data_IF_771765363908
#
_entry.id   IF_771765363908
#
_cell.length_a   1.000
_cell.length_b   1.000
_cell.length_c   1.000
_cell.angle_alpha   90.00
_cell.angle_beta   90.00
_cell.angle_gamma   90.00
#
_symmetry.space_group_name_H-M   'P 1'
#
loop_
_entity.id
_entity.type
_entity.pdbx_description
1 polymer ?
#
# COMPACT_ATOMS: atom_id res chain seq x y z
N UNK A 1 -19.62 10.06 29.59
CA UNK A 1 -18.83 8.75 29.65
C UNK A 1 -17.15 9.76 30.21
N UNK A 2 -16.69 9.32 31.52
CA UNK A 2 -15.35 9.66 31.99
C UNK A 2 -14.35 9.08 30.76
N UNK A 3 -13.14 9.98 30.67
CA UNK A 3 -12.15 9.65 29.91
C UNK A 3 -11.49 8.53 30.78
N UNK A 4 -11.15 8.06 32.10
CA UNK A 4 -11.24 6.67 32.36
C UNK A 4 -12.41 5.63 32.44
N UNK A 5 -13.62 6.18 32.05
CA UNK A 5 -14.62 5.09 31.70
C UNK A 5 -14.16 4.34 30.06
N UNK A 6 -13.79 6.10 29.25
CA UNK A 6 -13.56 5.26 27.64
C UNK A 6 -12.35 4.38 27.67
N UNK A 7 -11.44 4.67 28.42
CA UNK A 7 -9.98 3.85 28.65
C UNK A 7 -10.28 2.49 28.55
N UNK A 8 -11.17 2.32 29.79
CA UNK A 8 -11.69 0.90 30.28
C UNK A 8 -12.39 0.16 28.60
N UNK A 9 -13.38 0.99 28.47
CA UNK A 9 -13.84 0.57 27.01
C UNK A 9 -12.80 -0.15 26.15
N UNK A 10 -12.04 0.83 25.90
CA UNK A 10 -11.04 0.67 25.19
C UNK A 10 -9.96 -0.72 25.23
N UNK A 11 -9.92 -0.63 26.54
CA UNK A 11 -9.50 -2.21 27.49
C UNK A 11 -10.47 -2.93 27.00
N UNK A 12 -11.69 -3.14 27.21
CA UNK A 12 -12.38 -4.57 27.27
C UNK A 12 -12.59 -4.71 25.83
N UNK A 13 -12.53 -4.01 24.92
CA UNK A 13 -12.68 -4.16 23.37
C UNK A 13 -11.62 -4.67 23.03
N UNK A 14 -10.37 -4.24 23.14
CA UNK A 14 -8.88 -5.05 23.04
C UNK A 14 -9.07 -6.22 23.72
N UNK A 15 -9.55 -6.75 24.55
CA UNK A 15 -9.43 -7.99 25.68
C UNK A 15 -10.58 -8.99 24.43
N UNK A 16 -11.78 -8.59 24.85
CA UNK A 16 -12.99 -9.36 24.48
C UNK A 16 -13.16 -9.38 23.10
N UNK A 17 -12.95 -8.37 22.49
CA UNK A 17 -13.28 -8.71 20.94
C UNK A 17 -12.53 -8.66 20.06
N UNK A 18 -11.43 -7.92 19.95
CA UNK A 18 -10.21 -8.02 19.16
C UNK A 18 -8.93 -9.01 19.81
N UNK A 19 -9.00 -9.83 20.99
CA UNK A 19 -8.31 -10.88 21.19
C UNK A 19 -6.88 -10.21 21.47
N UNK A 20 -6.61 -8.64 21.50
CA UNK A 20 -5.58 -8.53 21.19
C UNK A 20 -4.26 -8.92 22.29
N UNK A 21 -3.15 -9.81 22.23
CA UNK A 21 -2.41 -10.13 22.88
C UNK A 21 -0.94 -9.57 23.52
N UNK A 22 -0.98 -7.86 23.10
CA UNK A 22 -0.08 -7.32 23.62
C UNK A 22 -0.70 -6.42 25.00
N UNK A 23 -1.87 -6.57 25.56
CA UNK A 23 -2.45 -6.18 26.98
C UNK A 23 -1.00 -6.00 27.83
N UNK A 24 -0.65 -6.52 27.95
CA UNK A 24 0.13 -5.93 29.20
C UNK A 24 1.42 -4.60 29.01
N UNK A 25 1.14 -4.42 27.83
CA UNK A 25 1.66 -2.69 27.41
C UNK A 25 0.58 -1.58 27.68
N UNK A 26 -0.61 -2.33 27.77
CA UNK A 26 -1.82 -1.28 27.89
C UNK A 26 -1.58 -0.67 28.76
N UNK A 27 -1.81 1.01 28.40
CA UNK A 27 -1.80 2.32 28.95
C UNK A 27 -2.29 3.52 28.36
N UNK A 28 -2.68 4.69 28.75
CA UNK A 28 -3.15 6.01 28.62
C UNK A 28 -1.96 6.74 27.43
N UNK A 29 -0.64 6.07 27.67
CA UNK A 29 0.17 6.42 26.73
C UNK A 29 0.97 5.21 26.03
N UNK A 30 0.20 4.00 26.04
CA UNK A 30 0.47 2.97 25.65
C UNK A 30 0.51 3.51 23.64
N UNK A 31 1.67 3.17 22.58
CA UNK A 31 1.70 3.56 21.54
C UNK A 31 0.78 2.23 20.90
N UNK A 32 -0.17 2.57 19.92
CA UNK A 32 -1.55 2.29 19.49
C UNK A 32 -1.07 1.25 18.74
N UNK A 33 0.09 1.15 17.31
CA UNK A 33 0.65 0.79 16.84
C UNK A 33 1.94 -0.46 17.16
N UNK A 34 2.93 0.92 18.04
CA UNK A 34 3.89 0.07 18.27
C UNK A 34 4.03 -0.58 19.16
N UNK A 35 3.02 -0.33 20.34
CA UNK A 35 2.87 -1.15 21.49
C UNK A 35 1.83 -1.90 22.07
N UNK A 36 0.61 -1.73 21.17
CA UNK A 36 -0.75 -2.31 20.99
C UNK A 36 -0.91 -3.66 20.12
N UNK A 37 0.14 -2.92 18.88
CA UNK A 37 -0.18 -3.78 17.35
C UNK A 37 -1.01 -3.49 16.58
N UNK A 38 -1.94 -2.33 17.22
CA UNK A 38 -3.19 -1.86 16.40
C UNK A 38 -2.84 -1.50 14.89
N UNK A 39 -3.27 -1.80 13.59
CA UNK A 39 -3.13 -1.35 12.78
C UNK A 39 -4.37 -0.68 12.18
N UNK A 40 -4.02 -0.27 11.09
CA UNK A 40 -5.39 0.59 10.67
C UNK A 40 -6.96 -0.06 10.34
N UNK A 41 -6.92 -1.37 10.03
CA UNK A 41 -8.37 -2.35 10.18
C UNK A 41 -8.66 -2.70 11.41
N UNK A 42 -7.71 -2.93 12.40
CA UNK A 42 -7.60 -3.56 13.67
C UNK A 42 -8.19 -2.14 14.69
N UNK A 43 -7.54 -0.50 14.40
CA UNK A 43 -8.27 0.08 14.66
C UNK A 43 -9.85 0.89 14.34
N UNK A 44 -10.05 0.63 13.14
CA UNK A 44 -11.74 0.55 12.55
C UNK A 44 -12.28 -0.51 13.35
N UNK A 45 -11.87 -1.81 13.32
CA UNK A 45 -13.06 -2.47 14.26
C UNK A 45 -12.82 -2.43 15.28
N UNK A 46 -11.98 -1.41 16.23
CA UNK A 46 -11.45 -1.00 18.00
C UNK A 46 -13.03 -0.05 17.51
N UNK A 47 -13.50 1.18 17.14
CA UNK A 47 -14.10 2.35 16.71
C UNK A 47 -15.37 1.58 16.74
N UNK A 48 -15.93 0.71 15.77
CA UNK A 48 -17.16 0.08 15.70
C UNK A 48 -17.72 -0.52 16.56
N UNK A 49 -16.70 -1.40 17.50
CA UNK A 49 -16.97 -1.85 19.13
C UNK A 49 -16.78 -0.89 19.88
N UNK A 50 -16.75 -0.12 20.11
CA UNK A 50 -16.84 1.52 21.07
C UNK A 50 -18.38 1.91 20.68
N UNK A 51 -18.44 2.00 19.40
CA UNK A 51 -20.05 2.67 19.17
C UNK A 51 -20.79 1.56 19.67
N UNK A 52 -20.63 0.16 18.94
CA UNK A 52 -22.08 -0.83 19.20
C UNK A 52 -21.78 -1.68 20.60
N UNK A 53 -20.91 -1.71 21.55
CA UNK A 53 -20.88 -1.90 22.89
C UNK A 53 -21.51 -0.71 24.10
N UNK A 54 -20.61 -0.05 23.82
CA UNK A 54 -20.38 1.22 24.62
C UNK A 54 -21.28 2.40 24.26
N UNK A 55 -21.99 2.52 22.85
CA UNK A 55 -22.41 3.78 22.54
C UNK A 55 -21.49 4.92 22.13
N UNK A 56 -20.53 4.93 22.25
CA UNK A 56 -18.99 5.76 21.79
C UNK A 56 -19.22 6.00 20.03
N UNK A 57 -20.51 6.82 19.72
CA UNK A 57 -20.25 7.25 18.54
C UNK A 57 -19.40 8.45 18.12
N UNK A 58 -18.51 7.81 16.77
CA UNK A 58 -17.90 8.84 16.11
C UNK A 58 -17.72 9.31 14.53
N UNK A 59 -17.95 10.04 14.02
CA UNK A 59 -18.09 10.13 12.28
C UNK A 59 -17.32 10.07 11.88
N UNK A 60 -17.52 8.69 10.78
CA UNK A 60 -16.82 8.08 10.02
C UNK A 60 -15.17 8.68 9.63
N UNK A 61 -15.19 10.35 9.42
CA UNK A 61 -14.49 11.18 8.90
C UNK A 61 -13.58 11.64 10.20
N UNK A 62 -13.73 11.09 11.44
CA UNK A 62 -12.67 11.67 12.04
C UNK A 62 -11.99 10.18 12.81
N UNK A 63 -12.95 9.31 12.49
CA UNK A 63 -12.16 7.83 12.25
C UNK A 63 -10.57 7.31 11.13
N UNK A 64 -11.07 7.98 9.84
CA UNK A 64 -10.08 8.23 8.94
C UNK A 64 -9.15 9.16 8.65
N UNK A 65 -9.14 10.60 9.22
CA UNK A 65 -8.65 11.54 9.24
C UNK A 65 -7.60 11.58 10.38
N UNK A 66 -8.00 11.29 11.41
CA UNK A 66 -6.85 11.49 12.90
C UNK A 66 -5.75 10.87 12.52
N UNK A 67 -4.46 11.49 13.18
CA UNK A 67 -3.31 10.95 13.26
C UNK A 67 -3.49 10.12 14.67
N UNK A 68 -3.78 9.05 15.28
CA UNK A 68 -3.96 9.06 16.70
C UNK A 68 -3.02 8.12 16.81
N UNK A 69 -1.86 8.31 17.71
CA UNK A 69 -0.84 7.83 18.10
C UNK A 69 -1.09 6.88 19.58
N UNK A 70 -1.74 7.37 20.58
CA UNK A 70 -1.97 6.75 21.51
C UNK A 70 -3.12 6.21 22.24
N UNK A 71 -3.60 5.25 22.70
CA UNK A 71 -5.05 5.37 23.57
C UNK A 71 -5.15 6.33 24.38
N UNK A 72 -4.98 7.31 24.95
CA UNK A 72 -5.25 8.68 25.18
C UNK A 72 -6.27 9.68 24.34
N UNK A 73 -5.45 9.14 23.04
CA UNK A 73 -5.67 10.49 21.52
C UNK A 73 -6.94 9.50 21.63
N UNK A 74 -7.22 8.64 21.36
CA UNK A 74 -8.58 7.51 21.11
C UNK A 74 -9.59 8.02 22.40
N UNK A 75 -9.12 7.95 23.49
CA UNK A 75 -10.39 8.50 24.38
C UNK A 75 -10.27 9.70 24.46
N UNK A 76 -9.48 10.72 24.40
CA UNK A 76 -9.41 11.83 23.58
C UNK A 76 -10.56 12.64 23.25
N UNK A 77 -10.97 11.55 21.83
CA UNK A 77 -11.82 11.56 20.84
C UNK A 77 -12.98 11.58 20.87
N UNK A 78 -13.71 10.44 21.98
CA UNK A 78 -14.57 10.14 22.71
C UNK A 78 -15.13 11.50 23.69
N UNK A 79 -14.38 12.15 23.98
CA UNK A 79 -14.16 12.77 25.68
C UNK A 79 -14.77 14.62 25.21
N UNK A 80 -14.65 14.46 23.31
CA UNK A 80 -14.82 15.95 23.45
C UNK A 80 -13.68 16.83 23.48
N UNK A 81 -12.65 16.51 23.83
CA UNK A 81 -11.45 16.92 23.92
C UNK A 81 -11.44 17.52 22.61
N UNK A 82 -10.94 19.31 22.68
CA UNK A 82 -10.36 20.00 21.65
C UNK A 82 -9.23 19.39 21.10
N UNK A 83 -8.91 19.16 19.76
CA UNK A 83 -7.72 18.46 19.09
C UNK A 83 -6.48 19.27 19.34
N UNK A 84 -5.26 18.25 19.53
CA UNK A 84 -3.76 18.51 20.21
C UNK A 84 -3.77 19.54 18.47
N UNK A 85 -3.43 20.53 18.38
CA UNK A 85 -3.11 20.56 16.79
C UNK A 85 -2.40 20.24 16.56
N UNK A 86 -2.56 18.95 15.20
CA UNK A 86 -1.73 18.22 14.69
C UNK A 86 -0.38 19.29 14.27
N UNK A 87 1.02 18.63 14.83
CA UNK A 87 1.74 19.64 13.96
C UNK A 87 2.00 19.73 12.80
N UNK A 88 1.89 20.64 12.12
CA UNK A 88 1.96 21.13 10.86
C UNK A 88 2.98 20.52 10.15
N UNK A 89 2.13 19.28 8.70
CA UNK A 89 2.72 18.79 7.98
C UNK A 89 3.72 20.04 7.68
N UNK A 90 5.13 20.15 7.06
CA UNK A 90 5.78 20.63 6.64
C UNK A 90 5.01 21.06 5.52
N UNK A 91 4.90 22.27 4.40
CA UNK A 91 4.08 22.45 3.14
C UNK A 91 4.89 21.45 2.17
N UNK A 92 3.77 20.49 1.35
CA UNK A 92 4.15 19.96 0.56
C UNK A 92 5.30 20.61 -0.39
N UNK A 93 6.48 19.67 -0.26
CA UNK A 93 7.58 20.57 -1.22
C UNK A 93 7.45 20.82 -2.56
N UNK A 94 7.64 21.34 -3.35
CA UNK A 94 7.73 21.54 -4.99
C UNK A 94 7.83 20.99 -5.63
N UNK A 95 6.96 20.43 -6.36
CA UNK A 95 6.93 19.56 -7.56
C UNK A 95 8.31 19.61 -8.01
N UNK A 96 8.50 20.38 -8.40
CA UNK A 96 9.83 20.90 -9.06
C UNK A 96 11.12 20.44 -8.07
N UNK A 97 11.35 20.38 -6.96
CA UNK A 97 12.15 20.68 -5.45
C UNK A 97 12.41 18.53 -5.67
N UNK A 98 13.94 18.60 -5.25
CA UNK A 98 14.41 17.22 -5.07
C UNK A 98 13.63 16.44 -3.69
N UNK A 99 13.09 17.30 -2.81
CA UNK A 99 12.57 17.09 -1.78
C UNK A 99 11.11 16.77 -1.72
N UNK A 100 10.62 15.91 -3.00
CA UNK A 100 9.20 15.20 -3.33
C UNK A 100 9.30 13.96 -2.35
N UNK A 101 8.56 13.62 -1.59
CA UNK A 101 8.41 12.85 -0.76
C UNK A 101 7.41 11.74 -1.23
N UNK A 102 8.66 10.46 -1.21
CA UNK A 102 7.98 9.01 -2.26
C UNK A 102 6.66 8.99 -1.36
N UNK A 103 6.05 8.17 -2.00
CA UNK A 103 4.44 7.67 -0.96
C UNK A 103 4.92 6.49 -1.34
N UNK A 104 4.23 5.55 -0.37
CA UNK A 104 4.12 3.98 0.31
C UNK A 104 3.63 3.73 -1.20
N UNK A 105 3.56 2.87 -2.01
CA UNK A 105 2.51 2.47 -2.80
C UNK A 105 2.60 0.99 -3.20
N UNK A 106 4.23 0.34 -3.62
CA UNK A 106 4.33 -1.07 -3.92
C UNK A 106 5.53 -1.46 -3.59
N UNK A 107 5.63 -2.32 -2.56
CA UNK A 107 6.96 -2.63 -2.52
C UNK A 107 7.91 -3.24 -3.47
N UNK A 108 7.60 -4.46 -4.19
CA UNK A 108 8.64 -4.94 -4.95
C UNK A 108 9.32 -3.47 -5.93
N UNK A 109 8.00 -2.21 -6.35
CA UNK A 109 8.58 -1.45 -7.04
C UNK A 109 9.37 -0.47 -6.56
N UNK A 110 8.76 0.11 -5.53
CA UNK A 110 9.67 0.74 -4.46
C UNK A 110 11.00 0.06 -4.36
N UNK A 111 11.22 -0.96 -4.42
CA UNK A 111 12.45 -1.76 -4.16
C UNK A 111 13.24 -1.53 -5.66
N UNK A 112 13.07 -1.43 -6.57
CA UNK A 112 13.74 -1.45 -7.84
C UNK A 112 14.05 -0.04 -8.36
N UNK A 113 12.82 0.40 -7.82
CA UNK A 113 13.23 1.94 -7.89
C UNK A 113 13.82 2.38 -6.89
N UNK A 114 14.58 2.00 -6.07
CA UNK A 114 15.84 2.65 -5.07
C UNK A 114 16.81 2.74 -5.65
N UNK A 115 17.08 1.63 -6.38
CA UNK A 115 18.42 1.84 -7.46
C UNK A 115 18.26 2.52 -8.62
N UNK A 116 17.08 3.25 -9.15
CA UNK A 116 16.96 4.57 -9.83
C UNK A 116 17.32 5.42 -9.10
N UNK A 117 16.92 5.90 -8.21
CA UNK A 117 17.08 6.70 -7.04
C UNK A 117 18.65 7.00 -6.99
N UNK A 118 19.03 5.75 -6.29
CA UNK A 118 20.63 5.80 -6.10
C UNK A 118 21.62 6.33 -7.33
N UNK A 119 21.02 5.85 -8.51
CA UNK A 119 21.56 6.27 -9.85
C UNK A 119 21.22 7.98 -10.17
N UNK A 120 20.90 8.51 -9.56
CA UNK A 120 20.03 9.36 -10.06
C UNK A 120 19.25 9.84 -11.58
N UNK A 121 18.50 8.21 -11.44
CA UNK A 121 17.76 8.21 -12.66
C UNK A 121 16.02 8.76 -12.24
N UNK A 122 15.08 9.54 -13.22
CA UNK A 122 14.05 9.25 -12.72
C UNK A 122 13.03 8.24 -12.72
N UNK A 123 12.74 8.12 -11.77
CA UNK A 123 11.72 6.35 -11.20
C UNK A 123 10.15 6.42 -11.26
N UNK A 124 9.94 7.64 -11.30
CA UNK A 124 8.44 8.11 -11.39
C UNK A 124 7.68 6.99 -12.79
N UNK A 125 8.33 7.08 -13.61
CA UNK A 125 7.77 6.49 -14.68
C UNK A 125 7.00 5.03 -14.35
N UNK A 126 7.79 4.83 -13.15
CA UNK A 126 7.68 3.20 -13.53
C UNK A 126 6.64 2.86 -12.61
N UNK A 127 5.93 3.91 -11.65
CA UNK A 127 4.99 3.76 -10.78
C UNK A 127 3.74 3.81 -11.68
N UNK A 128 3.65 3.54 -13.29
CA UNK A 128 2.31 3.70 -14.23
C UNK A 128 1.48 2.35 -14.16
N UNK A 129 2.39 1.54 -13.83
CA UNK A 129 2.10 -0.03 -14.00
C UNK A 129 1.64 0.02 -12.05
N UNK A 130 1.16 0.52 -11.43
CA UNK A 130 0.94 0.15 -10.13
C UNK A 130 -0.71 0.23 -9.75
N UNK A 131 -1.15 1.69 -9.98
CA UNK A 131 -2.44 2.46 -9.83
C UNK A 131 -3.40 0.95 -9.39
N UNK A 132 -3.50 0.45 -11.18
CA UNK A 132 -4.39 -0.49 -11.84
C UNK A 132 -3.31 -2.07 -11.51
N UNK A 133 -2.15 -2.06 -10.76
CA UNK A 133 -1.33 -3.27 -10.67
C UNK A 133 -2.43 -4.31 -10.29
N UNK A 134 -2.01 -5.92 -10.72
CA UNK A 134 -2.77 -6.75 -10.24
C UNK A 134 -3.09 -7.23 -9.04
N UNK A 135 -4.35 -7.73 -8.56
CA UNK A 135 -4.71 -8.68 -7.39
C UNK A 135 -5.65 -9.89 -7.91
N UNK A 136 -6.22 -10.70 -7.31
CA UNK A 136 -6.98 -12.11 -6.97
C UNK A 136 -8.33 -11.46 -6.29
N UNK A 137 -9.27 -11.69 -7.02
CA UNK A 137 -10.65 -12.04 -6.52
C UNK A 137 -10.70 -14.04 -6.19
N UNK A 138 -10.63 -14.47 -5.16
CA UNK A 138 -10.76 -15.83 -5.22
C UNK A 138 -12.54 -16.45 -5.79
N UNK A 139 -12.44 -17.76 -5.69
CA UNK A 139 -13.58 -18.09 -5.95
C UNK A 139 -14.60 -18.22 -4.97
N UNK A 140 -13.75 -18.06 -3.64
CA UNK A 140 -14.39 -17.98 -2.17
C UNK A 140 -14.72 -16.34 -2.06
N UNK A 141 -14.30 -15.17 -2.91
CA UNK A 141 -15.17 -14.03 -2.89
C UNK A 141 -14.08 -13.12 -2.26
N UNK A 142 -13.06 -13.93 -1.89
CA UNK A 142 -12.00 -12.88 -1.51
C UNK A 142 -10.48 -12.18 -1.63
N UNK A 143 -10.70 -11.00 -1.60
CA UNK A 143 -9.94 -9.77 -2.57
C UNK A 143 -8.40 -10.21 -1.31
N UNK A 144 -7.29 -10.32 -2.85
CA UNK A 144 -5.81 -10.68 -2.25
C UNK A 144 -5.31 -9.72 -3.13
N UNK A 145 -3.75 -9.29 -2.15
CA UNK A 145 -2.71 -8.37 -2.66
C UNK A 145 -1.79 -9.47 -3.18
N UNK A 146 -1.97 -10.34 -2.50
CA UNK A 146 -0.78 -11.56 -2.95
C UNK A 146 -1.34 -12.96 -3.30
N UNK A 147 -0.95 -13.60 -4.50
CA UNK A 147 -1.77 -14.50 -4.50
C UNK A 147 -0.90 -15.42 -6.12
N UNK A 148 -0.94 -16.33 -6.13
CA UNK A 148 0.25 -17.12 -7.33
C UNK A 148 -0.25 -16.68 -8.38
N UNK A 149 -1.45 -16.17 -8.97
CA UNK A 149 -1.84 -15.88 -10.53
C UNK A 149 -0.68 -13.97 -10.38
N UNK A 150 -1.24 -13.20 -9.33
CA UNK A 150 -0.22 -11.90 -9.43
C UNK A 150 1.04 -12.62 -9.79
N UNK A 151 1.92 -12.07 -10.90
CA UNK A 151 3.16 -11.74 -11.56
C UNK A 151 4.06 -10.65 -11.18
N UNK A 152 4.99 -10.67 -11.32
CA UNK A 152 5.88 -9.45 -10.95
C UNK A 152 6.43 -9.61 -12.58
N UNK A 153 6.55 -10.47 -13.55
CA UNK A 153 7.11 -10.46 -14.59
C UNK A 153 6.92 -9.15 -15.99
N UNK A 154 5.76 -8.81 -15.75
CA UNK A 154 5.74 -7.84 -16.34
C UNK A 154 6.33 -6.43 -15.55
N UNK A 155 6.59 -5.97 -14.66
CA UNK A 155 6.97 -5.22 -13.82
C UNK A 155 8.45 -5.25 -14.65
N UNK A 156 9.18 -6.55 -14.28
CA UNK A 156 10.70 -7.21 -14.76
C UNK A 156 10.66 -6.98 -16.12
N UNK A 157 9.79 -7.18 -17.15
CA UNK A 157 9.88 -7.06 -18.30
C UNK A 157 10.24 -5.84 -18.88
N UNK A 158 9.20 -4.50 -18.16
CA UNK A 158 9.36 -2.90 -18.60
C UNK A 158 10.52 -2.48 -17.61
N UNK A 159 11.06 -2.99 -16.44
CA UNK A 159 11.85 -2.19 -15.92
C UNK A 159 13.16 -2.42 -17.25
N UNK A 160 13.30 -3.57 -17.44
CA UNK A 160 14.69 -4.28 -18.56
C UNK A 160 14.43 -2.73 -19.60
N UNK A 161 12.97 -2.87 -20.28
CA UNK A 161 13.28 -2.33 -21.55
C UNK A 161 13.34 -0.68 -21.16
N UNK A 162 12.29 -0.25 -19.97
CA UNK A 162 12.48 1.11 -19.79
C UNK A 162 14.07 1.69 -19.27
N UNK A 163 14.79 0.93 -18.47
CA UNK A 163 16.02 1.17 -17.59
C UNK A 163 17.04 0.24 -18.04
N UNK A 164 17.22 -0.92 -18.77
CA UNK A 164 17.76 -1.64 -19.37
C UNK A 164 18.32 -2.53 -18.31
N UNK A 165 18.31 -2.24 -16.55
CA UNK A 165 18.83 -3.42 -16.13
C UNK A 165 17.59 -4.49 -15.98
N UNK A 166 17.84 -6.04 -15.85
CA UNK A 166 17.36 -7.14 -15.80
C UNK A 166 17.07 -7.34 -14.38
N UNK A 167 16.21 -7.86 -13.97
CA UNK A 167 15.45 -7.82 -12.67
C UNK A 167 15.58 -9.29 -12.78
N UNK A 168 16.60 -10.39 -11.83
CA UNK A 168 16.34 -11.85 -11.95
C UNK A 168 16.15 -12.35 -10.65
N UNK A 169 15.27 -13.54 -10.84
CA UNK A 169 14.21 -14.37 -9.78
C UNK A 169 15.90 -15.10 -9.64
N UNK A 170 15.81 -15.28 -8.01
CA UNK A 170 16.89 -16.09 -7.74
C UNK A 170 15.87 -17.04 -6.67
N UNK A 171 14.85 -16.71 -6.15
CA UNK A 171 14.23 -17.72 -5.34
C UNK A 171 13.56 -19.00 -6.35
N UNK A 172 14.07 -20.22 -6.09
CA UNK A 172 13.53 -21.44 -6.39
C UNK A 172 12.43 -22.09 -5.80
N UNK A 173 11.01 -21.71 -6.85
CA UNK A 173 10.00 -22.32 -5.86
C UNK A 173 10.37 -24.15 -5.86
N UNK A 174 11.05 -24.58 -6.38
CA UNK A 174 10.91 -25.89 -6.22
C UNK A 174 12.12 -26.30 -5.71
N UNK A 175 12.99 -25.93 -4.94
CA UNK A 175 13.82 -25.98 -3.77
C UNK A 175 13.18 -25.68 -2.14
N UNK A 176 13.70 -26.11 -1.20
CA UNK A 176 13.41 -26.26 0.01
C UNK A 176 13.80 -24.34 0.24
N UNK A 177 12.77 -24.26 1.71
CA UNK A 177 12.92 -23.18 2.65
C UNK A 177 14.49 -22.86 2.92
N UNK A 178 15.11 -23.96 3.55
CA UNK A 178 16.51 -23.90 3.66
C UNK A 178 17.88 -23.60 2.56
N UNK A 179 17.12 -24.40 1.28
CA UNK A 179 18.10 -24.43 0.15
C UNK A 179 17.87 -22.65 -0.02
N UNK A 180 16.77 -22.32 0.07
CA UNK A 180 16.44 -21.07 -1.05
C UNK A 180 16.97 -19.49 0.26
N UNK A 181 16.92 -20.07 1.94
CA UNK A 181 17.75 -18.93 2.67
C UNK A 181 19.40 -19.03 2.54
N UNK A 182 19.93 -20.23 2.21
CA UNK A 182 21.35 -20.24 2.00
C UNK A 182 21.46 -20.01 0.46
N UNK A 183 20.70 -19.73 0.13
CA UNK A 183 21.14 -18.74 -1.61
C UNK A 183 20.83 -17.70 -0.91
N UNK A 184 19.96 -16.83 -0.36
CA UNK A 184 19.50 -15.79 -0.16
C UNK A 184 21.16 -15.40 0.89
N UNK A 185 21.84 -16.24 1.85
CA UNK A 185 22.88 -15.62 2.29
C UNK A 185 24.24 -15.60 1.91
N UNK A 186 24.21 -16.58 0.95
CA UNK A 186 25.41 -16.15 0.09
C UNK A 186 25.72 -15.26 -0.69
N UNK A 187 24.10 -14.95 -1.53
CA UNK A 187 24.06 -13.39 -2.10
C UNK A 187 24.20 -12.61 -1.57
N UNK A 188 23.71 -12.21 -0.06
CA UNK A 188 24.21 -10.98 0.53
C UNK A 188 25.57 -10.85 0.86
N UNK A 189 26.14 -12.00 1.07
CA UNK A 189 27.70 -11.85 1.65
C UNK A 189 28.48 -11.51 0.43
N UNK A 190 28.31 -11.77 -0.72
CA UNK A 190 28.75 -12.03 -1.77
C UNK A 190 29.12 -10.78 -2.84
N UNK A 191 27.53 -9.76 -2.59
CA UNK A 191 27.33 -9.01 -3.58
C UNK A 191 28.11 -8.27 -3.69
N UNK A 192 28.31 -6.84 -5.07
CA UNK A 192 28.92 -6.22 -5.13
C UNK A 192 28.43 -4.86 -4.88
N UNK A 193 28.48 -4.04 -4.62
CA UNK A 193 28.08 -2.67 -4.21
C UNK A 193 27.12 -2.12 -4.99
N UNK A 194 27.29 -2.55 -6.20
CA UNK A 194 26.03 -2.37 -7.18
C UNK A 194 25.27 -3.14 -7.10
N UNK A 195 25.05 -4.21 -6.90
CA UNK A 195 24.22 -5.29 -6.68
C UNK A 195 23.13 -5.13 -5.64
N UNK A 196 22.24 -5.22 -6.44
CA UNK A 196 20.94 -5.43 -5.27
C UNK A 196 20.39 -6.72 -4.74
N UNK A 197 20.52 -6.85 -3.67
CA UNK A 197 19.71 -8.58 -3.12
C UNK A 197 18.32 -8.05 -2.64
N UNK A 198 17.14 -8.04 -3.37
CA UNK A 198 15.61 -8.05 -2.80
C UNK A 198 15.20 -8.99 -2.50
N UNK A 199 14.72 -9.28 -1.22
CA UNK A 199 14.40 -10.84 -1.11
C UNK A 199 12.99 -10.66 0.06
N UNK A 200 11.94 -11.61 -0.07
CA UNK A 200 10.27 -11.44 0.40
C UNK A 200 10.42 -12.17 1.79
N UNK A 201 10.20 -11.17 2.68
CA UNK A 201 9.84 -11.87 3.81
C UNK A 201 8.08 -11.75 4.57
N UNK A 202 8.34 -12.17 5.94
CA UNK A 202 7.06 -11.61 6.45
C UNK A 202 7.22 -10.95 7.75
N UNK A 203 6.61 -9.75 7.34
CA UNK A 203 6.69 -8.59 8.07
C UNK A 203 5.79 -8.86 9.45
N UNK A 204 5.18 -9.29 9.35
CA UNK A 204 4.73 -10.51 11.07
C UNK A 204 5.72 -10.80 11.82
N UNK A 205 6.41 -10.80 11.27
CA UNK A 205 7.73 -12.05 12.19
C UNK A 205 8.87 -10.71 12.11
N UNK A 206 8.70 -9.87 11.87
CA UNK A 206 9.86 -8.61 12.34
C UNK A 206 9.10 -7.64 13.35
N UNK A 207 8.76 -7.86 14.58
CA UNK A 207 8.64 -6.80 15.02
C UNK A 207 9.63 -5.61 15.38
N UNK A 208 10.69 -5.69 14.97
CA UNK A 208 11.63 -4.50 15.10
C UNK A 208 11.24 -2.92 14.40
N UNK A 209 10.44 -3.38 13.73
CA UNK A 209 10.19 -2.06 12.76
C UNK A 209 8.31 -1.68 12.72
N UNK A 210 8.35 -0.55 12.98
CA UNK A 210 7.20 0.02 12.29
C UNK A 210 6.04 -0.74 11.39
N UNK A 211 5.26 -1.19 11.79
CA UNK A 211 4.71 -1.68 10.61
C UNK A 211 3.42 -1.16 10.98
N UNK A 212 2.96 -0.26 9.52
CA UNK A 212 1.41 -0.18 9.55
C UNK A 212 0.24 -0.81 8.99
N UNK A 213 0.81 -2.00 8.54
CA UNK A 213 -0.28 -3.38 8.62
C UNK A 213 0.37 -4.78 9.34
N UNK A 214 -0.34 -4.73 10.31
CA UNK A 214 -0.30 -5.77 11.41
C UNK A 214 -1.06 -7.09 11.10
N UNK A 215 -0.43 -7.27 10.31
CA UNK A 215 -1.27 -8.77 9.03
C UNK A 215 -0.50 -9.85 9.52
N UNK A 216 -1.20 -10.98 9.26
CA UNK A 216 -1.02 -12.42 9.55
C UNK A 216 -1.44 -13.26 8.41
N UNK A 217 -0.87 -13.43 7.70
CA UNK A 217 0.60 -13.45 7.26
C UNK A 217 1.14 -11.87 6.76
N UNK A 218 1.79 -11.50 6.25
CA UNK A 218 2.06 -9.76 5.54
C UNK A 218 3.49 -9.92 4.71
N UNK A 219 3.53 -10.75 3.99
CA UNK A 219 4.60 -11.21 2.95
C UNK A 219 5.14 -9.47 1.90
N UNK A 220 6.69 -9.43 2.40
CA UNK A 220 6.77 -8.44 1.57
C UNK A 220 8.12 -8.14 1.36
N UNK A 221 8.64 -7.08 -0.22
CA UNK A 221 9.44 -7.29 -0.44
C UNK A 221 10.76 -6.06 0.21
N UNK A 222 12.07 -6.40 0.86
CA UNK A 222 12.32 -5.64 1.25
C UNK A 222 14.18 -5.79 0.78
N UNK A 223 15.35 -5.07 0.74
CA UNK A 223 16.55 -5.02 0.63
C UNK A 223 17.47 -5.47 1.35
N UNK A 224 18.33 -6.43 1.45
CA UNK A 224 19.45 -6.67 2.11
C UNK A 224 20.74 -6.50 2.01
N UNK A 225 21.38 -6.33 2.85
CA UNK A 225 22.71 -5.58 2.56
C UNK A 225 23.79 -6.18 3.66
N UNK A 226 24.65 -6.55 3.75
CA UNK A 226 26.29 -6.59 4.41
C UNK A 226 26.08 -5.63 5.72
N UNK A 227 26.09 -6.32 6.60
CA UNK A 227 26.27 -4.71 7.78
C UNK A 227 27.65 -5.21 8.59
N UNK A 228 28.26 -4.08 9.43
CA UNK A 228 29.25 -4.28 9.91
C UNK A 228 29.60 -5.33 11.02
N UNK A 229 28.69 -5.75 11.78
CA UNK A 229 28.71 -7.22 12.27
C UNK A 229 28.07 -8.24 11.69
N UNK A 230 28.76 -9.56 11.46
CA UNK A 230 28.39 -11.04 10.56
C UNK A 230 27.32 -11.50 11.32
N UNK A 231 26.32 -11.09 12.75
CA UNK A 231 25.61 -11.97 13.17
C UNK A 231 24.29 -10.94 12.60
N UNK A 232 24.11 -10.07 12.12
CA UNK A 232 23.40 -8.71 11.62
C UNK A 232 23.42 -8.82 10.12
N UNK A 233 22.15 -8.30 9.16
CA UNK A 233 22.03 -7.72 8.00
C UNK A 233 21.50 -6.31 8.50
N UNK A 234 21.93 -5.37 7.63
CA UNK A 234 21.54 -4.07 6.90
C UNK A 234 20.23 -4.52 6.41
N UNK A 235 19.21 -3.46 6.95
CA UNK A 235 18.31 -4.48 5.86
C UNK A 235 17.15 -2.68 5.48
N UNK A 236 17.34 -2.39 4.36
CA UNK A 236 16.20 -1.51 4.22
C UNK A 236 15.03 -1.69 3.21
N UNK A 237 14.14 -1.13 3.69
CA UNK A 237 12.90 -0.79 2.79
C UNK A 237 12.49 0.31 2.93
N UNK A 238 12.99 0.51 1.30
CA UNK A 238 12.32 1.59 0.46
C UNK A 238 10.56 2.21 1.01
N UNK A 239 9.41 0.97 0.66
CA UNK A 239 8.38 1.29 0.85
C UNK A 239 8.06 1.85 1.97
N UNK A 240 8.33 1.11 3.14
CA UNK A 240 8.45 2.06 4.59
C UNK A 240 9.37 3.10 4.92
N UNK A 241 10.43 3.29 3.91
CA UNK A 241 11.39 4.21 4.29
C UNK A 241 12.13 4.01 5.41
N UNK A 242 12.52 2.69 5.52
CA UNK A 242 13.15 2.12 6.73
C UNK A 242 14.62 1.32 6.57
N UNK A 243 15.13 2.17 7.38
CA UNK A 243 16.78 1.24 7.82
C UNK A 243 17.24 1.21 9.34
N UNK A 244 17.78 0.22 9.02
CA UNK A 244 18.30 -0.79 10.13
C UNK A 244 19.01 -2.02 10.42
N UNK A 245 19.62 -2.11 11.71
CA UNK A 245 20.26 -3.71 11.47
C UNK A 245 19.15 -4.73 12.33
N UNK A 246 19.34 -5.80 11.46
CA UNK A 246 18.18 -6.87 12.35
C UNK A 246 19.35 -8.36 11.69
N UNK A 247 19.06 -9.02 13.32
CA UNK A 247 19.78 -9.96 13.55
C UNK A 247 19.40 -11.09 11.95
N UNK A 248 20.77 -11.81 12.13
CA UNK A 248 20.05 -12.77 10.70
C UNK A 248 19.23 -13.98 10.65
N UNK A 249 19.20 -14.70 11.93
CA UNK A 249 18.13 -15.31 12.61
C UNK A 249 16.67 -14.85 12.13
N UNK A 250 16.41 -13.28 12.79
CA UNK A 250 15.09 -13.11 12.97
C UNK A 250 14.41 -13.06 11.30
N UNK A 251 15.73 -12.62 9.95
CA UNK A 251 15.41 -12.31 8.62
C UNK A 251 14.85 -13.93 8.55
N UNK A 252 15.82 -14.91 8.80
CA UNK A 252 15.66 -16.18 8.82
C UNK A 252 14.27 -17.29 9.42
N UNK A 253 13.51 -16.73 10.24
CA UNK A 253 12.39 -17.04 10.93
C UNK A 253 11.41 -16.11 10.33
N UNK A 254 11.66 -14.73 9.47
CA UNK A 254 10.68 -13.95 8.73
C UNK A 254 10.44 -14.60 7.39
N UNK A 255 12.00 -15.17 6.93
CA UNK A 255 11.84 -16.04 5.05
C UNK A 255 10.74 -16.83 5.76
N UNK A 256 11.36 -18.27 6.50
CA UNK A 256 10.57 -19.29 6.68
C UNK A 256 9.19 -19.59 6.48
N UNK A 257 8.36 -18.64 7.06
CA UNK A 257 7.33 -18.50 6.44
C UNK A 257 6.40 -18.66 5.46
N UNK A 258 5.48 -19.41 5.52
CA UNK A 258 4.59 -20.23 4.10
C UNK A 258 4.50 -19.24 2.95
N UNK A 259 4.19 -17.90 3.53
CA UNK A 259 3.62 -16.77 3.13
C UNK A 259 5.04 -16.17 1.70
N UNK A 260 6.15 -16.44 2.50
CA UNK A 260 7.48 -16.15 1.64
C UNK A 260 7.39 -17.39 0.42
N UNK A 261 7.62 -16.53 -0.82
CA UNK A 261 7.96 -17.21 -2.15
C UNK A 261 8.23 -16.33 -3.24
N UNK A 262 9.39 -15.17 -3.00
CA UNK A 262 10.18 -15.08 -3.69
C UNK A 262 11.62 -14.08 -3.39
N UNK A 263 12.39 -13.58 -4.57
CA UNK A 263 13.55 -12.60 -4.37
C UNK A 263 13.95 -12.11 -5.47
N UNK A 264 14.39 -11.32 -5.94
CA UNK A 264 15.44 -11.01 -7.00
C UNK A 264 16.51 -10.48 -7.22
N UNK A 265 17.50 -10.19 -8.17
CA UNK A 265 18.41 -9.66 -8.17
C UNK A 265 18.63 -8.59 -8.91
N UNK A 266 19.00 -7.07 -8.99
CA UNK A 266 19.23 -6.14 -10.10
C UNK A 266 20.51 -5.65 -9.46
N UNK A 267 21.14 -4.90 -10.77
CA UNK A 267 22.22 -4.52 -10.60
C UNK A 267 22.10 -2.88 -11.08
N UNK A 268 22.22 -2.00 -10.78
CA UNK A 268 22.68 -0.79 -10.94
C UNK A 268 23.52 -0.21 -12.04
N UNK A 269 24.43 -0.92 -12.61
CA UNK A 269 25.20 -0.85 -13.37
C UNK A 269 25.01 -0.66 -14.30
N UNK A 270 24.17 -1.44 -14.84
CA UNK A 270 23.39 -2.12 -16.40
C UNK A 270 22.32 -0.55 -16.46
N UNK A 271 22.30 0.32 -15.24
CA UNK A 271 20.65 1.11 -15.72
C UNK A 271 20.69 2.53 -16.82
N UNK A 272 20.14 3.09 -17.37
CA UNK A 272 19.91 4.24 -18.08
C UNK A 272 18.59 4.61 -17.92
N UNK A 273 18.43 6.10 -18.07
CA UNK A 273 17.72 6.70 -18.62
C UNK A 273 16.48 6.15 -19.51
N UNK A 274 15.35 6.37 -18.60
CA UNK A 274 14.10 5.89 -19.73
C UNK A 274 14.23 6.74 -21.11
N UNK A 275 13.84 6.37 -22.16
CA UNK A 275 13.48 7.15 -23.45
C UNK A 275 11.82 7.35 -23.23
N UNK A 276 11.52 8.25 -23.79
CA UNK A 276 10.29 9.16 -23.79
C UNK A 276 9.55 7.99 -24.65
N UNK A 277 9.92 7.48 -25.70
CA UNK A 277 9.29 6.28 -26.41
C UNK A 277 8.61 5.24 -25.80
N UNK A 278 9.36 4.60 -25.17
CA UNK A 278 9.41 3.85 -23.77
C UNK A 278 8.75 3.90 -22.72
N UNK A 279 8.56 5.24 -22.18
CA UNK A 279 7.47 5.72 -21.14
C UNK A 279 6.32 6.41 -22.04
N UNK A 280 6.30 6.38 -22.93
CA UNK A 280 5.04 6.17 -23.94
C UNK A 280 4.64 5.31 -23.74
N UNK A 281 5.34 4.07 -24.26
CA UNK A 281 4.54 2.57 -24.37
C UNK A 281 4.29 1.99 -22.85
N UNK A 282 4.77 2.40 -21.79
CA UNK A 282 4.48 1.42 -20.49
C UNK A 282 3.30 2.44 -20.34
N UNK A 283 3.14 3.60 -20.09
CA UNK A 283 2.28 4.05 -20.13
C UNK A 283 0.74 3.76 -20.82
N UNK A 284 0.59 3.66 -22.08
CA UNK A 284 -0.21 3.15 -22.71
C UNK A 284 -0.05 1.78 -22.32
N UNK A 285 0.51 0.99 -21.83
CA UNK A 285 0.06 -0.86 -21.61
C UNK A 285 -0.16 -0.91 -20.25
N UNK A 286 -0.19 0.06 -19.36
CA UNK A 286 -0.88 0.32 -18.11
C UNK A 286 -1.74 0.55 -17.62
N UNK A 287 -2.14 1.79 -18.48
CA UNK A 287 -3.45 3.13 -18.35
C UNK A 287 -4.64 2.32 -19.05
N UNK A 288 -5.90 2.47 -18.12
CA UNK A 288 -6.84 1.58 -18.65
C UNK A 288 -7.70 2.61 -18.05
N UNK A 289 -8.21 3.18 -19.41
CA UNK A 289 -8.99 4.57 -19.13
C UNK A 289 -10.35 4.44 -18.94
N UNK A 290 -10.62 3.32 -18.75
CA UNK A 290 -12.29 3.16 -18.99
C UNK A 290 -13.25 1.87 -17.92
N UNK A 291 -12.17 1.49 -17.34
CA UNK A 291 -12.27 0.77 -15.51
C UNK A 291 -11.51 0.88 -14.81
N UNK A 292 -12.42 0.82 -13.73
CA UNK A 292 -11.73 0.75 -12.63
C UNK A 292 -11.43 -0.29 -11.79
N UNK A 293 -10.41 -1.52 -11.61
CA UNK A 293 -10.70 -2.88 -11.45
C UNK A 293 -10.98 -2.94 -9.82
N UNK A 294 -10.51 -2.32 -9.12
CA UNK A 294 -10.51 -2.36 -7.49
C UNK A 294 -12.09 -1.99 -7.33
N UNK A 295 -12.34 -0.88 -7.63
CA UNK A 295 -13.91 -0.52 -7.37
C UNK A 295 -14.62 -1.45 -7.88
N UNK A 296 -14.71 -2.03 -9.12
CA UNK A 296 -15.44 -3.43 -9.61
C UNK A 296 -15.59 -4.46 -9.39
N UNK A 297 -14.19 -4.84 -8.24
CA UNK A 297 -13.80 -6.09 -7.25
C UNK A 297 -14.84 -6.13 -6.27
N UNK A 298 -14.64 -5.03 -5.51
CA UNK A 298 -15.27 -4.58 -4.60
C UNK A 298 -16.91 -4.59 -4.22
N UNK A 299 -17.71 -4.23 -5.43
CA UNK A 299 -18.62 -3.90 -6.04
C UNK A 299 -19.25 -5.67 -6.18
N UNK A 300 -18.20 -6.17 -7.08
CA UNK A 300 -18.48 -7.52 -7.35
C UNK A 300 -18.96 -8.62 -5.78
N UNK A 301 -17.69 -8.45 -4.98
CA UNK A 301 -17.87 -8.96 -3.61
C UNK A 301 -19.20 -8.79 -3.14
N UNK A 302 -19.13 -7.44 -2.99
CA UNK A 302 -20.17 -7.38 -1.93
C UNK A 302 -21.91 -7.59 -2.61
N UNK A 303 -22.15 -7.46 -4.16
CA UNK A 303 -23.00 -8.39 -4.51
C UNK A 303 -22.96 -9.77 -4.24
N UNK A 304 -21.98 -10.30 -4.19
CA UNK A 304 -21.96 -12.25 -3.93
C UNK A 304 -22.92 -12.18 -2.67
N UNK A 305 -21.89 -11.22 -1.31
CA UNK A 305 -22.53 -11.37 -0.04
C UNK A 305 -24.01 -11.05 0.48
N UNK A 306 -24.49 -10.12 -0.75
CA UNK A 306 -25.94 -9.57 -0.43
C UNK A 306 -26.93 -10.65 -1.31
N UNK A 307 -26.65 -11.08 -2.79
CA UNK A 307 -27.65 -11.23 -3.47
C UNK A 307 -27.62 -12.77 -3.35
N UNK A 308 -27.70 -13.34 -2.07
CA UNK A 308 -28.83 -14.57 -1.82
C UNK A 308 -28.41 -15.32 -2.55
N UNK A 309 -27.90 -15.80 -3.85
CA UNK A 309 -27.69 -16.27 -4.77
C UNK A 309 -26.47 -17.82 -4.50
N UNK A 310 -25.20 -17.37 -4.15
CA UNK A 310 -24.13 -17.52 -2.77
C UNK A 310 -24.07 -18.34 -2.10
N UNK A 311 -25.16 -17.97 -0.90
CA UNK A 311 -24.84 -18.14 0.61
C UNK A 311 -23.77 -17.59 1.16
N UNK A 312 -22.85 -16.59 0.97
CA UNK A 312 -22.14 -16.22 1.77
C UNK A 312 -23.11 -15.00 2.71
N UNK A 313 -22.56 -15.23 4.12
CA UNK A 313 -23.51 -14.33 4.66
C UNK A 313 -22.33 -13.14 5.12
N UNK A 314 -23.17 -12.06 5.05
CA UNK A 314 -22.55 -10.74 5.04
C UNK A 314 -21.23 -10.53 6.38
N UNK A 315 -21.23 -11.72 7.38
CA UNK A 315 -20.21 -11.37 8.30
C UNK A 315 -19.09 -11.74 7.97
N UNK A 316 -19.01 -12.72 6.51
CA UNK A 316 -17.65 -13.32 6.02
C UNK A 316 -17.28 -11.61 5.27
N UNK A 317 -18.09 -10.78 5.25
CA UNK A 317 -17.19 -8.90 4.56
C UNK A 317 -15.64 -8.59 5.23
N UNK A 318 -15.88 -9.05 6.68
CA UNK A 318 -14.39 -8.58 7.32
C UNK A 318 -13.48 -9.34 6.77
N UNK A 319 -13.40 -10.62 6.34
CA UNK A 319 -12.33 -11.34 5.95
C UNK A 319 -11.88 -11.21 4.61
N UNK A 320 -13.42 -11.34 3.99
CA UNK A 320 -13.39 -11.10 2.39
C UNK A 320 -12.69 -9.75 1.91
N UNK A 321 -12.70 -8.51 2.36
CA UNK A 321 -12.34 -6.89 2.36
C UNK A 321 -11.30 -6.51 2.79
N UNK A 322 -10.41 -7.89 3.90
CA UNK A 322 -9.61 -7.14 4.55
C UNK A 322 -8.31 -6.63 3.80
N UNK A 323 -7.89 -7.02 2.50
CA UNK A 323 -6.53 -6.22 1.96
C UNK A 323 -7.08 -5.06 1.53
N UNK A 324 -8.40 -5.01 1.27
CA UNK A 324 -9.08 -3.16 0.52
C UNK A 324 -8.48 -1.93 0.79
N UNK A 325 -7.73 -2.01 2.22
CA UNK A 325 -6.67 -0.56 2.82
C UNK A 325 -5.36 -0.88 2.16
N UNK A 326 -4.90 -2.49 1.80
CA UNK A 326 -3.46 -2.66 1.77
C UNK A 326 -3.48 -2.11 -0.42
N UNK A 327 -4.46 -2.63 -1.23
CA UNK A 327 -4.37 -2.88 -2.47
C UNK A 327 -4.85 -1.00 -2.51
N UNK A 328 -5.90 -0.49 -1.70
CA UNK A 328 -6.17 0.83 -2.25
C UNK A 328 -4.79 1.95 -1.93
N UNK A 329 -3.85 1.56 -1.44
CA UNK A 329 -2.99 2.62 -1.04
C UNK A 329 -1.88 2.99 -2.71
N UNK A 330 -2.09 1.96 -3.33
CA UNK A 330 -1.64 1.74 -4.66
C UNK A 330 -2.65 3.35 -5.53
N UNK A 331 -3.67 3.51 -4.94
CA UNK A 331 -3.95 4.64 -5.99
C UNK A 331 -3.04 6.08 -5.42
N UNK A 332 -2.11 6.14 -4.92
CA UNK A 332 -0.98 6.89 -4.84
C UNK A 332 -0.07 7.21 -5.87
N UNK A 333 -0.14 5.97 -6.64
CA UNK A 333 0.81 6.40 -7.77
C UNK A 333 0.31 6.94 -8.73
N UNK A 334 -0.86 7.42 -9.00
CA UNK A 334 -0.94 8.64 -9.48
C UNK A 334 -0.53 9.96 -9.11
N UNK A 335 0.13 10.35 -8.02
CA UNK A 335 0.88 11.30 -8.17
C UNK A 335 2.08 11.17 -8.74
N UNK A 336 2.54 10.12 -8.58
CA UNK A 336 3.58 9.94 -9.06
C UNK A 336 3.44 10.04 -10.87
N UNK A 337 2.56 9.88 -11.27
CA UNK A 337 1.92 10.01 -12.96
C UNK A 337 2.18 11.52 -12.75
N UNK A 338 1.58 12.38 -12.15
CA UNK A 338 1.36 13.76 -12.78
C UNK A 338 2.51 14.34 -11.95
N UNK A 339 3.29 13.88 -10.87
CA UNK A 339 4.61 14.67 -10.62
C UNK A 339 5.53 14.58 -12.26
N UNK A 340 5.64 13.72 -12.73
CA UNK A 340 6.22 13.20 -14.07
C UNK A 340 6.04 14.19 -14.88
N UNK A 341 5.02 14.00 -15.67
CA UNK A 341 4.58 15.06 -15.94
C UNK A 341 4.23 16.35 -15.92
N UNK A 342 4.53 16.84 -14.73
CA UNK A 342 4.02 18.23 -14.33
C UNK A 342 5.02 18.88 -13.79
N UNK A 343 6.46 18.01 -13.60
CA UNK A 343 8.21 18.56 -14.05
C UNK A 343 8.18 18.33 -15.30
N UNK A 344 8.09 17.37 -16.00
CA UNK A 344 8.60 17.24 -17.70
C UNK A 344 7.89 18.64 -18.36
N UNK A 345 6.43 18.85 -17.43
CA UNK A 345 5.84 20.47 -18.86
C UNK A 345 5.75 21.63 -18.25
N UNK A 346 6.44 21.48 -16.93
CA UNK A 346 6.77 22.71 -16.07
C UNK A 346 5.36 23.70 -15.47
N UNK A 347 5.00 22.77 -15.07
CA UNK A 347 3.24 23.10 -14.68
C UNK A 347 3.54 23.52 -13.48
N UNK A 348 1.87 24.29 -13.06
CA UNK A 348 2.38 24.85 -11.31
C UNK A 348 1.93 24.30 -10.50
N UNK A 349 2.76 24.45 -9.33
CA UNK A 349 2.36 23.43 -7.70
C UNK A 349 1.25 23.82 -7.76
N UNK A 350 0.44 24.53 -7.83
CA UNK A 350 -0.76 24.75 -7.21
C UNK A 350 -2.33 23.90 -8.14
N UNK A 351 -1.62 23.38 -9.38
CA UNK A 351 -2.36 22.61 -10.05
C UNK A 351 -2.25 21.21 -9.97
N UNK A 352 -0.58 21.05 -9.45
CA UNK A 352 -0.17 19.78 -8.80
C UNK A 352 -0.88 19.17 -7.54
N UNK A 353 -1.25 20.69 -6.56
CA UNK A 353 -2.23 20.05 -4.94
C UNK A 353 -3.21 19.59 -5.27
N UNK A 354 -3.73 20.55 -6.12
CA UNK A 354 -5.42 20.36 -6.61
C UNK A 354 -5.66 18.41 -7.21
N UNK A 355 -4.44 17.56 -7.41
CA UNK A 355 -4.40 16.60 -7.99
C UNK A 355 -3.74 15.82 -6.68
N UNK A 356 -2.85 15.83 -5.77
CA UNK A 356 -2.65 15.62 -4.65
C UNK A 356 -3.77 15.41 -3.88
N UNK A 357 -4.74 16.29 -3.58
CA UNK A 357 -5.77 16.43 -2.88
C UNK A 357 -6.86 15.59 -3.12
N UNK A 358 -7.23 15.36 -4.48
CA UNK A 358 -8.23 14.31 -5.37
C UNK A 358 -7.77 12.77 -5.22
N UNK A 359 -6.65 12.71 -5.14
CA UNK A 359 -5.58 11.49 -4.50
C UNK A 359 -5.98 11.14 -3.45
N UNK A 360 -6.06 12.23 -2.58
CA UNK A 360 -6.27 11.88 -0.87
C UNK A 360 -7.32 11.55 -0.60
N UNK A 361 -8.41 12.30 -1.36
CA UNK A 361 -9.65 12.35 -0.97
C UNK A 361 -10.66 10.72 -1.71
N UNK A 362 -9.95 10.52 -2.43
CA UNK A 362 -10.12 8.98 -3.37
C UNK A 362 -9.69 7.65 -2.67
N UNK A 363 -8.39 8.04 -2.14
CA UNK A 363 -8.18 7.20 -1.25
C UNK A 363 -8.62 6.79 0.52
N UNK A 364 -9.32 8.08 1.02
CA UNK A 364 -10.06 8.24 2.32
C UNK A 364 -11.68 7.65 1.92
N UNK A 365 -11.46 7.89 0.72
CA UNK A 365 -12.86 6.96 0.40
C UNK A 365 -13.04 5.54 0.18
N UNK A 366 -11.75 5.02 0.07
CA UNK A 366 -11.79 3.67 0.32
C UNK A 366 -11.74 3.46 1.59
N UNK A 367 -11.24 4.00 2.62
CA UNK A 367 -11.08 3.49 3.92
C UNK A 367 -12.53 3.70 4.45
N UNK A 368 -12.88 4.67 4.24
CA UNK A 368 -14.75 5.31 4.67
C UNK A 368 -15.46 4.27 3.94
N UNK A 369 -15.41 3.76 2.94
CA UNK A 369 -16.12 2.33 2.28
C UNK A 369 -15.90 1.35 3.23
N UNK A 370 -14.51 0.95 3.06
CA UNK A 370 -14.26 -0.12 4.23
C UNK A 370 -14.69 -0.12 5.47
N UNK A 371 -14.82 0.92 6.58
CA UNK A 371 -15.71 0.99 7.89
C UNK A 371 -16.78 0.50 7.35
N UNK A 372 -17.50 1.58 6.64
CA UNK A 372 -18.83 1.25 5.86
C UNK A 372 -19.27 -0.44 5.92
N UNK A 373 -18.23 -1.31 5.44
CA UNK A 373 -18.28 -2.33 5.23
C UNK A 373 -18.53 -3.37 6.38
N UNK A 374 -17.07 -2.98 7.15
CA UNK A 374 -17.18 -3.63 8.38
C UNK A 374 -18.55 -3.41 9.33
N UNK A 375 -19.12 -2.66 9.07
CA UNK A 375 -19.88 -2.06 10.08
C UNK A 375 -21.16 -3.20 9.31
N UNK A 376 -21.63 -3.13 8.13
CA UNK A 376 -22.34 -4.13 7.55
C UNK A 376 -22.27 -5.73 7.69
N UNK A 377 -20.86 -6.06 8.15
CA UNK A 377 -20.56 -7.33 8.51
C UNK A 377 -20.55 -8.01 9.68
N UNK A 378 -20.52 -6.78 11.10
CA UNK A 378 -20.90 -7.28 12.29
C UNK A 378 -22.25 -7.04 12.97
N UNK A 379 -22.57 -5.95 11.95
CA UNK A 379 -24.58 -5.68 12.32
C UNK A 379 -25.07 -6.70 12.04
N UNK A 380 -25.04 -7.47 10.43
CA UNK A 380 -26.05 -7.67 9.59
C UNK A 380 -27.06 -7.00 8.76
N UNK A 381 -26.81 -6.04 9.47
CA UNK A 381 -27.99 -4.80 8.57
C UNK A 381 -27.88 -4.21 6.83
N UNK A 382 -28.33 -5.06 6.63
CA UNK A 382 -28.56 -5.29 4.94
C UNK A 382 -29.07 -4.25 4.24
N UNK A 383 -30.05 -3.39 5.53
CA UNK A 383 -30.28 -1.79 5.04
C UNK A 383 -28.67 -1.02 4.65
N UNK A 384 -28.17 -1.22 5.11
CA UNK A 384 -26.51 0.01 4.74
C UNK A 384 -26.43 -0.62 3.26
N UNK A 385 -26.78 -1.31 2.48
CA UNK A 385 -26.71 -1.80 1.01
C UNK A 385 -26.56 -0.46 0.44
N UNK A 386 -27.81 0.01 -0.18
CA UNK A 386 -27.58 0.99 -0.97
C UNK A 386 -26.23 2.54 -0.63
N UNK A 387 -26.48 2.71 0.48
CA UNK A 387 -24.99 3.86 0.43
C UNK A 387 -23.92 2.83 0.56
N UNK A 388 -23.34 1.62 0.52
CA UNK A 388 -22.09 1.29 0.86
C UNK A 388 -22.35 1.24 -1.21
N UNK A 389 -23.41 1.05 -1.76
CA UNK A 389 -23.19 1.19 -3.81
C UNK A 389 -22.96 2.40 -3.99
N UNK A 390 -23.56 3.48 -3.03
CA UNK A 390 -23.50 4.72 -3.85
C UNK A 390 -21.85 5.89 -3.00
N UNK A 391 -21.25 4.63 -2.59
CA UNK A 391 -20.37 5.07 -2.26
C UNK A 391 -19.26 4.71 -3.29
N UNK A 392 -19.81 3.53 -3.37
CA UNK A 392 -18.60 2.79 -4.92
C UNK A 392 -18.82 3.49 -6.23
N UNK A 393 -20.79 3.97 -6.47
CA UNK A 393 -20.42 4.97 -7.20
C UNK A 393 -19.71 6.35 -7.58
N UNK A 394 -19.54 7.03 -6.46
CA UNK A 394 -18.72 7.69 -6.13
C UNK A 394 -17.39 7.75 -6.20
N UNK A 395 -16.38 6.63 -5.45
CA UNK A 395 -15.22 6.09 -6.02
C UNK A 395 -14.90 5.89 -7.29
N UNK A 396 -15.84 5.17 -7.78
CA UNK A 396 -15.66 5.27 -9.77
C UNK A 396 -15.79 6.93 -10.20
N UNK A 397 -16.53 7.39 -10.23
CA UNK A 397 -16.73 8.71 -10.60
C UNK A 397 -15.22 9.39 -10.26
N UNK A 398 -14.68 9.68 -8.94
CA UNK A 398 -13.91 10.57 -8.99
C UNK A 398 -12.51 9.68 -9.46
N UNK A 399 -12.39 8.02 -9.14
CA UNK A 399 -11.12 7.50 -9.90
C UNK A 399 -11.00 7.63 -11.44
N UNK A 400 -12.33 7.73 -12.37
CA UNK A 400 -12.41 7.93 -13.76
C UNK A 400 -12.11 9.56 -13.95
N UNK A 401 -12.43 10.17 -13.18
CA UNK A 401 -11.76 11.64 -13.69
C UNK A 401 -10.59 12.19 -13.46
N UNK A 402 -9.81 11.32 -12.33
CA UNK A 402 -8.44 11.48 -12.23
C UNK A 402 -7.56 10.52 -13.71
N UNK A 403 -8.57 9.72 -14.10
CA UNK A 403 -7.88 8.80 -15.09
C UNK A 403 -7.81 9.79 -16.65
N UNK A 404 -9.00 10.96 -16.24
CA UNK A 404 -8.82 11.65 -17.61
C UNK A 404 -7.92 12.64 -17.30
N UNK A 405 -8.23 13.80 -16.23
CA UNK A 405 -7.17 14.11 -16.26
C UNK A 405 -5.67 14.06 -16.51
N UNK A 406 -5.27 12.60 -16.17
CA UNK A 406 -3.96 11.97 -16.50
C UNK A 406 -3.39 11.57 -17.46
N UNK A 407 -4.46 11.22 -18.55
CA UNK A 407 -4.53 11.11 -19.51
C UNK A 407 -4.18 12.38 -20.34
N UNK A 408 -5.36 13.52 -20.27
CA UNK A 408 -5.08 14.85 -21.02
C UNK A 408 -3.34 15.32 -20.48
N UNK A 409 -3.18 15.38 -19.54
CA UNK A 409 -1.64 15.34 -19.19
C UNK A 409 -0.35 14.65 -19.75
N UNK A 410 -1.09 13.22 -20.14
CA UNK A 410 0.41 12.87 -21.04
C UNK A 410 0.23 13.08 -22.69
N UNK A 411 -1.54 13.07 -23.01
CA UNK A 411 -1.23 13.84 -24.74
C UNK A 411 0.22 15.22 -24.52
N UNK A 412 -0.58 15.54 -23.62
CA UNK A 412 0.39 17.13 -23.77
C UNK A 412 1.63 17.05 -23.69
N UNK A 413 2.04 15.83 -22.77
CA UNK A 413 3.67 15.54 -22.82
C UNK A 413 4.57 14.78 -23.60
N UNK A 414 3.34 13.51 -24.76
CA UNK A 414 3.68 13.21 -25.58
C UNK A 414 3.94 14.30 -26.98
N UNK A 415 2.80 15.22 -27.17
CA UNK A 415 3.21 16.22 -27.87
C UNK A 415 4.02 17.40 -27.79
N UNK A 416 4.49 17.41 -26.87
CA UNK A 416 6.01 18.20 -26.01
C UNK A 416 7.34 17.39 -26.23
N UNK A 417 7.19 16.02 -26.17
CA UNK A 417 8.02 15.44 -26.38
C UNK A 417 8.45 15.00 -27.91
N UNK A 418 7.49 15.56 -28.91
CA UNK A 418 8.00 15.32 -29.87
C UNK A 418 7.59 13.75 -30.67
N UNK A 419 6.52 12.83 -30.01
CA UNK A 419 5.92 11.64 -29.95
C UNK A 419 4.68 11.80 -30.72
N UNK A 420 4.84 11.88 -32.04
CA UNK A 420 3.20 11.96 -32.95
C UNK A 420 2.77 10.82 -32.65
N UNK A 421 1.28 10.66 -32.84
CA UNK A 421 0.87 9.12 -33.22
C UNK A 421 1.86 8.84 -34.92
N UNK A 422 1.81 7.80 -34.76
CA UNK A 422 1.86 7.11 -36.29
C UNK A 422 0.63 6.91 -36.59
N UNK A 423 0.64 7.91 -37.88
CA UNK A 423 -0.10 8.02 -38.78
C UNK A 423 -0.65 6.43 -39.39
N UNK A 424 -1.70 6.21 -38.77
CA UNK A 424 -2.54 5.02 -39.47
C UNK A 424 -2.29 4.99 -41.05
N UNK A 425 -1.44 4.86 -41.22
CA UNK A 425 -1.18 5.01 -43.01
C UNK A 425 -0.52 3.72 -43.14
N UNK A 426 -0.82 3.13 -44.27
CA UNK A 426 -0.71 1.86 -44.47
C UNK A 426 -0.51 0.78 -44.02
N UNK A 427 -1.49 -0.79 -44.11
CA UNK A 427 -2.17 -1.56 -44.76
C UNK A 427 -3.27 -1.69 -44.93
#
# INVERSE_FOLDING_TARGET
>A
MTRADIVEAIRTVLRDHLENRHLEAFGPQARLNEDLHLDSVLMMELFLQLELSFGLDAPDELVTSRDLSTVADVAGLFAGAAPAAAAEAPPPGSVHGEEYQDIKVHCFVSCVCDALKRAGIDHRPFYFGVWDAGFEVGADQVLRYHAPTVSHDVFRDWYRRLYGAEVRQWYDPARGKEENLAVLFDLVERRADTLSVMAMVDLFHLPERENKFNQNPFPHYLMLEKSGDPATFLVRDPDFRWEGEIARERIADAFRQPSVGGGYLFDRRDLHPARPADIAAYFEACFRADANPLTEAVRAILRAHLGGTACLPPANLSMALRELPVIAIRKYAYEHGFAFFWRALRLSDDGFLLRCDAIEELFQGFKSLHYAILRLAQTGDVGLAPDLFGRLDRLDRQEMALKADLAAVFHRWRAAAGLTALSAEVA
#
